data_IF_680897825410
#
_entry.id   IF_680897825410
#
_cell.length_a   1.000
_cell.length_b   1.000
_cell.length_c   1.000
_cell.angle_alpha   90.00
_cell.angle_beta   90.00
_cell.angle_gamma   90.00
#
_symmetry.space_group_name_H-M   'P 1'
#
loop_
_entity.id
_entity.type
_entity.pdbx_description
1 polymer ?
#
# COMPACT_ATOMS: atom_id res chain seq x y z
N UNK A 1 17.47 -20.56 38.22
CA UNK A 1 17.99 -21.25 37.77
C UNK A 1 17.07 -22.78 37.62
N UNK A 2 17.11 -22.84 36.57
CA UNK A 2 16.23 -24.17 35.87
C UNK A 2 14.39 -24.63 36.08
N UNK A 3 14.07 -24.35 35.50
CA UNK A 3 13.80 -25.51 33.62
C UNK A 3 13.47 -26.99 34.72
N UNK A 4 12.79 -27.56 33.21
CA UNK A 4 11.94 -28.80 33.22
C UNK A 4 10.45 -28.93 33.40
N UNK A 5 9.77 -28.53 32.72
CA UNK A 5 9.43 -29.59 31.71
C UNK A 5 8.03 -30.46 32.38
N UNK A 6 6.57 -30.34 30.99
CA UNK A 6 5.96 -31.17 31.75
C UNK A 6 5.16 -31.43 29.92
N UNK A 7 5.58 -32.51 29.43
CA UNK A 7 5.08 -33.05 27.81
C UNK A 7 3.27 -32.75 27.76
N UNK A 8 3.03 -33.04 26.48
CA UNK A 8 1.97 -33.67 26.09
C UNK A 8 1.67 -33.30 24.25
N UNK A 9 2.49 -33.55 22.93
CA UNK A 9 1.64 -35.05 22.62
C UNK A 9 0.55 -35.36 21.88
N UNK A 10 0.67 -35.11 20.43
CA UNK A 10 -0.68 -36.02 19.63
C UNK A 10 -0.90 -34.94 18.53
N UNK A 11 -0.81 -35.18 17.37
CA UNK A 11 -0.60 -35.64 16.30
C UNK A 11 -2.17 -36.12 15.59
N UNK A 12 -1.92 -35.45 14.57
CA UNK A 12 -2.81 -35.55 13.50
C UNK A 12 -4.52 -35.25 12.88
N UNK A 13 -4.34 -34.90 11.45
CA UNK A 13 -5.77 -35.49 10.59
C UNK A 13 -6.84 -35.08 10.59
N UNK A 14 -6.94 -33.61 9.61
CA UNK A 14 -8.48 -34.01 8.71
C UNK A 14 -7.98 -33.54 7.19
N UNK A 15 -8.21 -34.05 6.53
CA UNK A 15 -8.15 -34.32 5.11
C UNK A 15 -9.47 -34.59 4.52
N UNK A 16 -10.20 -34.04 3.80
CA UNK A 16 -11.60 -34.24 3.11
C UNK A 16 -11.82 -33.05 3.17
N UNK A 17 -12.22 -32.72 1.23
CA UNK A 17 -12.56 -33.43 0.14
C UNK A 17 -13.22 -32.54 -0.70
N UNK A 18 -12.58 -32.32 -2.20
CA UNK A 18 -13.22 -31.64 -3.17
C UNK A 18 -12.20 -32.00 -4.23
N UNK A 19 -12.84 -32.81 -5.42
CA UNK A 19 -12.10 -32.78 -6.58
C UNK A 19 -12.47 -31.83 -7.81
N UNK A 20 -11.24 -31.36 -7.85
CA UNK A 20 -11.45 -30.19 -9.70
C UNK A 20 -10.66 -31.01 -10.43
N UNK A 21 -11.45 -32.04 -11.28
CA UNK A 21 -10.56 -32.09 -12.90
C UNK A 21 -11.96 -31.70 -13.75
N UNK A 22 -10.80 -31.33 -14.88
CA UNK A 22 -11.18 -30.24 -15.70
C UNK A 22 -11.63 -28.80 -15.74
N UNK A 23 -10.91 -28.03 -16.46
CA UNK A 23 -10.97 -27.20 -17.52
C UNK A 23 -10.11 -26.38 -17.71
N UNK A 24 -8.84 -26.83 -18.50
CA UNK A 24 -7.86 -25.99 -19.28
C UNK A 24 -8.20 -25.92 -20.64
N UNK A 25 -7.93 -24.59 -20.80
CA UNK A 25 -7.79 -23.82 -21.82
C UNK A 25 -8.09 -22.30 -22.25
N UNK A 26 -7.39 -21.28 -22.29
CA UNK A 26 -7.03 -20.35 -23.01
C UNK A 26 -6.25 -19.31 -22.64
N UNK A 27 -4.87 -19.49 -22.76
CA UNK A 27 -4.04 -19.04 -22.73
C UNK A 27 -2.71 -19.67 -23.76
N UNK A 28 -2.09 -19.22 -24.85
CA UNK A 28 -1.29 -19.78 -25.62
C UNK A 28 -0.10 -19.73 -24.85
N UNK A 29 0.58 -20.71 -24.13
CA UNK A 29 2.46 -20.66 -23.57
C UNK A 29 2.85 -22.04 -24.01
N UNK A 30 3.50 -21.35 -24.74
CA UNK A 30 4.75 -22.54 -25.66
C UNK A 30 5.40 -23.36 -24.16
N UNK A 31 5.57 -24.84 -24.42
CA UNK A 31 6.21 -25.58 -23.26
C UNK A 31 7.45 -25.51 -22.50
N UNK A 32 8.25 -25.70 -21.45
CA UNK A 32 9.37 -25.82 -20.78
C UNK A 32 10.62 -24.78 -20.34
N UNK A 33 10.80 -24.71 -19.51
CA UNK A 33 11.25 -26.07 -18.71
C UNK A 33 10.60 -25.88 -17.02
N UNK A 34 10.18 -27.04 -16.42
CA UNK A 34 9.59 -27.07 -15.02
C UNK A 34 10.27 -26.95 -14.17
N UNK A 35 10.16 -25.87 -13.30
CA UNK A 35 10.70 -25.54 -11.98
C UNK A 35 10.46 -26.01 -10.73
N UNK A 36 11.11 -27.05 -10.55
CA UNK A 36 10.68 -28.20 -8.71
C UNK A 36 10.09 -26.37 -7.88
N UNK A 37 8.68 -27.01 -7.19
CA UNK A 37 8.62 -25.52 -6.07
C UNK A 37 9.25 -25.85 -5.13
N UNK A 38 10.34 -27.33 -5.08
CA UNK A 38 11.15 -27.37 -3.95
C UNK A 38 12.73 -26.35 -3.55
N UNK A 39 12.77 -26.04 -4.57
CA UNK A 39 14.02 -25.19 -5.00
C UNK A 39 13.89 -23.86 -4.00
N UNK A 40 13.50 -23.30 -3.94
CA UNK A 40 13.11 -21.99 -3.18
C UNK A 40 14.23 -22.08 -1.89
N UNK A 41 15.36 -22.40 -1.69
CA UNK A 41 16.54 -22.08 -0.27
C UNK A 41 15.63 -20.84 0.15
N UNK A 42 15.67 -20.80 1.57
CA UNK A 42 15.14 -19.92 2.17
C UNK A 42 16.31 -18.41 2.06
N UNK A 43 15.77 -17.46 1.32
CA UNK A 43 16.45 -16.21 1.05
C UNK A 43 15.55 -15.24 2.28
N UNK A 44 16.16 -14.92 3.44
CA UNK A 44 15.61 -14.32 4.43
C UNK A 44 15.66 -12.63 4.08
N UNK A 45 14.84 -12.63 3.05
CA UNK A 45 14.76 -10.93 2.50
C UNK A 45 13.63 -10.03 3.90
N UNK A 46 13.93 -9.06 3.89
CA UNK A 46 13.57 -8.46 4.81
C UNK A 46 12.29 -7.38 4.56
N UNK A 47 11.55 -8.25 4.39
CA UNK A 47 9.74 -7.71 4.26
C UNK A 47 9.92 -7.73 5.74
N UNK A 48 9.67 -6.11 6.13
CA UNK A 48 8.74 -6.12 7.90
C UNK A 48 7.14 -6.11 7.39
N UNK A 49 6.42 -7.14 8.03
CA UNK A 49 5.25 -7.16 8.28
C UNK A 49 4.99 -6.86 9.74
N UNK A 50 4.55 -5.47 9.92
CA UNK A 50 4.74 -4.99 11.44
C UNK A 50 2.94 -5.53 11.75
N UNK A 51 3.12 -5.57 13.04
CA UNK A 51 2.15 -5.50 14.39
C UNK A 51 1.42 -4.05 14.29
N UNK A 52 0.28 -3.41 14.99
CA UNK A 52 -0.48 -2.22 15.21
C UNK A 52 -1.03 -3.07 16.52
N UNK A 53 -0.83 -3.37 17.92
CA UNK A 53 -1.32 -3.62 19.15
C UNK A 53 -2.30 -2.01 19.16
N UNK A 54 -4.18 -2.51 19.55
CA UNK A 54 -4.75 -2.07 20.00
C UNK A 54 -4.69 -1.70 21.37
N UNK A 55 -4.59 -0.15 21.88
CA UNK A 55 -4.77 0.55 23.02
C UNK A 55 -6.10 0.35 23.04
N UNK A 56 -6.36 -0.34 24.60
CA UNK A 56 -7.25 0.00 25.73
C UNK A 56 -6.96 0.08 26.61
N UNK A 57 -7.32 1.69 27.66
CA UNK A 57 -7.00 1.73 28.70
C UNK A 57 -8.01 2.98 29.08
N UNK A 58 -9.84 2.81 29.76
CA UNK A 58 -10.21 3.67 29.86
C UNK A 58 -10.00 3.91 31.59
N UNK A 59 -10.18 5.12 32.36
CA UNK A 59 -10.38 5.89 33.04
C UNK A 59 -11.76 6.66 33.09
N UNK A 60 -12.66 7.08 34.30
CA UNK A 60 -13.89 7.43 34.05
C UNK A 60 -13.85 9.37 34.22
N UNK A 61 -14.69 9.68 33.43
CA UNK A 61 -15.14 11.07 33.75
C UNK A 61 -15.96 11.95 32.76
N UNK A 62 -17.51 12.17 33.53
CA UNK A 62 -18.52 12.88 32.53
C UNK A 62 -18.89 13.17 31.39
N UNK A 63 -20.08 12.52 31.41
CA UNK A 63 -21.25 13.40 30.36
C UNK A 63 -20.84 14.15 29.34
N UNK A 64 -21.18 13.99 28.37
CA UNK A 64 -21.73 14.52 26.69
C UNK A 64 -23.10 13.47 26.50
N UNK A 65 -24.22 13.80 26.08
CA UNK A 65 -25.29 13.29 25.62
C UNK A 65 -24.85 13.70 24.08
N UNK A 66 -24.73 12.24 23.65
CA UNK A 66 -25.39 11.87 22.39
C UNK A 66 -25.39 12.52 21.06
N UNK A 67 -23.61 12.33 20.76
CA UNK A 67 -23.15 11.77 19.20
C UNK A 67 -23.47 10.50 19.29
N UNK A 68 -23.43 9.64 18.61
CA UNK A 68 -23.90 7.86 18.53
C UNK A 68 -22.71 8.10 17.65
N UNK A 69 -21.41 7.84 17.81
CA UNK A 69 -20.13 7.29 17.31
C UNK A 69 -20.71 6.58 16.03
N UNK A 70 -20.40 6.87 14.95
CA UNK A 70 -20.26 6.17 13.77
C UNK A 70 -19.33 5.45 13.99
N UNK A 71 -20.33 3.91 14.44
CA UNK A 71 -19.71 2.46 14.54
C UNK A 71 -19.61 1.87 13.15
N UNK A 72 -18.49 1.94 12.59
CA UNK A 72 -18.55 0.79 11.64
C UNK A 72 -18.74 -0.33 12.44
N UNK A 73 -19.60 -0.63 12.43
CA UNK A 73 -20.49 -2.27 12.41
C UNK A 73 -19.44 -2.90 11.50
N UNK A 74 -18.57 -3.79 12.16
CA UNK A 74 -17.70 -4.87 11.22
C UNK A 74 -18.71 -5.61 10.63
N UNK A 75 -19.62 -5.02 9.48
CA UNK A 75 -20.19 -6.14 8.50
C UNK A 75 -19.39 -7.19 8.33
N UNK A 76 -19.79 -8.67 8.10
CA UNK A 76 -18.89 -9.80 7.99
C UNK A 76 -17.93 -9.78 6.63
N UNK A 77 -17.01 -10.13 6.97
CA UNK A 77 -15.81 -9.91 5.69
C UNK A 77 -16.13 -10.05 4.54
N UNK A 78 -17.30 -9.87 3.98
CA UNK A 78 -18.23 -10.51 2.54
C UNK A 78 -18.75 -8.87 2.19
N UNK A 79 -18.46 -7.78 3.09
CA UNK A 79 -19.36 -6.68 2.45
C UNK A 79 -19.06 -5.60 2.23
N UNK A 80 -17.82 -5.65 1.69
CA UNK A 80 -16.27 -4.50 1.24
C UNK A 80 -16.86 -4.39 -0.08
N UNK A 81 -17.31 -3.12 -0.11
CA UNK A 81 -17.34 -2.50 -2.29
C UNK A 81 -16.27 -2.91 -2.86
N UNK A 82 -14.84 -2.32 -1.98
CA UNK A 82 -13.61 -2.72 -2.41
C UNK A 82 -12.61 -2.43 -1.39
N UNK A 83 -11.56 -3.14 -1.68
CA UNK A 83 -10.13 -3.29 -1.13
C UNK A 83 -9.28 -1.67 -1.43
N UNK A 84 -9.01 -1.18 -0.08
CA UNK A 84 -8.57 0.02 -0.43
C UNK A 84 -7.20 0.15 0.06
N UNK A 85 -5.90 0.18 -0.54
CA UNK A 85 -5.09 0.91 -0.42
C UNK A 85 -4.27 1.65 -0.14
N UNK A 86 -3.57 2.38 0.83
CA UNK A 86 -2.72 3.28 0.44
C UNK A 86 -1.84 3.16 -0.23
N UNK A 87 -1.02 4.06 -0.96
CA UNK A 87 0.57 3.53 -1.09
C UNK A 87 1.58 4.88 -1.04
N UNK A 88 2.48 4.92 -1.37
CA UNK A 88 3.58 6.03 -1.38
C UNK A 88 5.02 5.15 -1.68
N UNK A 89 5.54 6.10 -2.46
CA UNK A 89 6.74 4.96 -3.28
C UNK A 89 8.27 6.58 -2.74
N UNK A 90 9.41 6.05 -2.49
CA UNK A 90 10.58 7.24 -3.03
C UNK A 90 11.37 6.52 -4.09
N UNK A 91 11.95 7.32 -4.34
CA UNK A 91 12.66 7.59 -6.63
C UNK A 91 14.02 7.78 -6.00
N UNK A 92 14.55 7.42 -7.64
CA UNK A 92 15.98 7.70 -7.86
C UNK A 92 15.63 9.59 -8.71
N UNK A 93 14.79 9.54 -8.60
CA UNK A 93 13.95 11.14 -9.36
C UNK A 93 12.91 11.42 -10.06
N UNK A 94 12.27 12.12 -10.32
CA UNK A 94 11.16 12.93 -10.53
C UNK A 94 10.55 12.72 -11.76
N UNK A 95 10.97 11.86 -12.85
CA UNK A 95 10.18 11.16 -13.65
C UNK A 95 10.41 9.67 -13.98
N UNK A 96 9.15 8.83 -13.88
CA UNK A 96 9.41 7.80 -13.79
C UNK A 96 10.08 6.90 -15.51
N UNK A 97 9.99 7.85 -16.20
CA UNK A 97 10.89 6.57 -17.62
C UNK A 97 12.52 7.10 -17.20
N UNK A 98 12.92 8.06 -16.47
CA UNK A 98 14.25 7.66 -16.24
C UNK A 98 14.53 7.28 -15.27
N UNK A 99 13.88 6.83 -14.01
CA UNK A 99 14.37 7.14 -12.77
C UNK A 99 13.12 5.38 -12.01
N UNK A 100 13.63 5.25 -11.03
CA UNK A 100 13.18 4.11 -10.11
C UNK A 100 12.82 4.24 -9.04
N UNK A 101 11.95 2.85 -8.58
CA UNK A 101 11.61 2.88 -7.26
C UNK A 101 12.88 2.38 -6.70
N UNK A 102 13.17 2.96 -5.03
CA UNK A 102 14.10 3.05 -3.98
C UNK A 102 13.22 2.17 -2.85
N UNK A 103 12.01 2.67 -2.65
CA UNK A 103 11.20 2.26 -1.59
C UNK A 103 9.44 2.18 -1.93
N UNK A 104 8.90 1.30 -1.62
CA UNK A 104 7.86 1.06 -1.66
C UNK A 104 7.35 0.57 -0.38
N UNK A 105 5.86 1.44 -0.13
CA UNK A 105 5.35 1.11 1.16
C UNK A 105 3.80 1.27 0.61
N UNK A 106 2.79 0.14 1.26
CA UNK A 106 1.14 0.63 1.26
C UNK A 106 0.92 -0.23 2.43
N UNK A 107 -0.44 0.45 2.19
CA UNK A 107 -1.24 0.25 3.90
C UNK A 107 -2.82 -0.36 3.96
N UNK A 108 -3.11 -1.12 3.76
CA UNK A 108 -4.30 -1.44 4.01
C UNK A 108 -5.54 -1.34 4.71
N UNK A 109 -6.57 -0.43 3.91
CA UNK A 109 -7.49 0.45 5.23
C UNK A 109 -8.22 -0.25 5.94
N UNK A 110 -8.15 -1.58 5.72
CA UNK A 110 -9.04 -2.27 6.33
C UNK A 110 -8.71 -2.85 7.37
N UNK A 111 -7.60 -2.42 7.75
CA UNK A 111 -6.44 -2.60 9.23
C UNK A 111 -6.34 -4.75 8.95
N UNK A 112 -6.22 -4.66 10.45
CA UNK A 112 -6.04 -6.14 10.61
C UNK A 112 -4.37 -6.48 10.86
N UNK A 113 -3.96 -7.92 11.12
CA UNK A 113 -3.16 -8.64 10.46
C UNK A 113 -2.31 -8.25 9.43
N UNK A 114 -1.07 -7.91 9.01
CA UNK A 114 -0.28 -7.76 8.11
C UNK A 114 -1.05 -6.72 7.13
N UNK A 115 -1.77 -5.52 7.84
CA UNK A 115 -1.91 -4.58 6.70
C UNK A 115 -1.57 -3.88 6.46
N UNK A 116 -0.01 -3.67 6.66
CA UNK A 116 0.98 -3.25 5.58
C UNK A 116 2.24 -3.48 4.54
N UNK A 117 2.50 -3.91 3.07
CA UNK A 117 3.72 -4.02 3.17
C UNK A 117 5.32 -2.87 2.70
N UNK A 118 5.80 -3.27 3.15
CA UNK A 118 7.21 -1.85 2.89
C UNK A 118 8.17 -2.57 2.28
N UNK A 119 9.45 -2.19 1.67
CA UNK A 119 10.45 -2.85 1.01
C UNK A 119 11.26 -1.38 0.75
N UNK A 120 12.57 -1.62 1.01
CA UNK A 120 13.72 -1.18 0.06
C UNK A 120 13.52 -1.79 -1.50
N UNK A 121 13.91 -1.28 -2.16
CA UNK A 121 13.55 -1.23 -3.70
C UNK A 121 15.61 -1.21 -4.26
N UNK A 122 16.70 -2.40 -4.51
CA UNK A 122 17.39 -1.94 -5.69
C UNK A 122 17.15 -1.42 -6.62
N UNK A 123 17.54 -0.16 -7.29
CA UNK A 123 17.00 0.56 -8.29
C UNK A 123 17.63 0.58 -9.39
N UNK A 124 18.86 -0.99 -9.05
CA UNK A 124 19.97 -1.12 -9.94
C UNK A 124 20.61 0.29 -10.58
N UNK A 125 20.69 1.33 -9.69
CA UNK A 125 21.34 2.33 -10.12
C UNK A 125 21.87 3.27 -9.19
N UNK A 126 22.52 4.40 -9.08
CA UNK A 126 22.96 5.13 -8.10
C UNK A 126 21.35 5.98 -7.27
N UNK A 127 21.34 6.17 -6.63
CA UNK A 127 20.18 7.59 -5.55
C UNK A 127 21.18 9.18 -5.85
N UNK A 128 20.51 9.84 -6.08
CA UNK A 128 21.43 10.87 -6.33
C UNK A 128 21.47 11.24 -4.65
N UNK A 129 21.86 12.13 -4.39
CA UNK A 129 22.42 13.05 -3.25
C UNK A 129 21.61 13.68 -2.40
N UNK A 130 21.29 14.48 -3.63
CA UNK A 130 19.64 15.52 -3.14
C UNK A 130 18.53 14.77 -2.93
N UNK A 131 18.51 13.81 -3.31
CA UNK A 131 17.12 13.05 -2.98
C UNK A 131 17.64 12.17 -1.73
N UNK A 132 18.54 11.60 -1.56
CA UNK A 132 19.24 10.72 -0.45
C UNK A 132 19.12 12.21 0.84
N UNK A 133 19.30 13.08 0.88
CA UNK A 133 19.59 13.70 1.64
C UNK A 133 17.84 14.20 2.53
N UNK A 134 17.04 14.38 1.66
CA UNK A 134 16.02 13.98 1.62
C UNK A 134 15.39 12.82 2.48
N UNK A 135 15.57 11.81 2.02
CA UNK A 135 14.60 10.30 2.37
C UNK A 135 15.38 9.46 3.44
N UNK A 136 16.95 10.05 3.44
CA UNK A 136 17.60 9.28 3.91
C UNK A 136 18.23 7.69 3.42
N UNK A 137 17.71 7.39 1.91
CA UNK A 137 17.95 6.47 1.51
C UNK A 137 19.28 6.65 0.18
N UNK A 138 20.34 5.90 0.57
CA UNK A 138 21.52 6.32 -0.19
C UNK A 138 21.91 4.79 -1.03
N UNK A 139 22.38 5.18 -2.04
CA UNK A 139 23.15 4.04 -2.98
C UNK A 139 23.59 2.72 -2.32
N UNK A 140 24.52 3.18 -1.32
CA UNK A 140 25.13 2.24 -0.21
C UNK A 140 24.18 1.09 0.62
N UNK A 141 22.82 1.95 0.68
CA UNK A 141 21.79 1.33 1.66
C UNK A 141 20.67 0.22 0.65
N UNK A 142 20.19 0.90 -0.53
CA UNK A 142 19.76 -0.07 -1.44
C UNK A 142 20.52 -1.20 -2.53
N UNK A 143 21.77 -1.20 -2.16
CA UNK A 143 22.78 -1.55 -2.97
C UNK A 143 23.19 -3.01 -2.29
N UNK A 144 22.69 -2.97 -0.59
CA UNK A 144 23.01 -4.06 0.24
C UNK A 144 22.60 -5.48 -0.39
N UNK A 145 23.09 -6.42 -0.06
CA UNK A 145 22.85 -8.06 -0.42
C UNK A 145 21.29 -8.05 -0.30
N UNK A 146 21.24 -7.82 0.65
CA UNK A 146 19.07 -8.06 1.36
C UNK A 146 17.94 -7.53 1.16
N UNK A 147 18.60 -6.34 0.01
CA UNK A 147 17.68 -5.42 -0.70
C UNK A 147 17.01 -6.20 -2.14
N UNK A 148 16.26 -6.59 -2.46
CA UNK A 148 15.49 -6.89 -3.34
C UNK A 148 15.33 -6.10 -4.75
N UNK A 149 15.01 -6.35 -5.76
CA UNK A 149 15.26 -5.69 -6.93
C UNK A 149 13.52 -5.36 -7.08
N UNK A 150 13.35 -4.89 -8.11
CA UNK A 150 11.43 -4.81 -8.13
C UNK A 150 11.33 -5.85 -9.02
N UNK A 151 11.71 -6.55 -9.79
CA UNK A 151 11.34 -7.93 -10.43
C UNK A 151 11.14 -9.02 -9.14
N UNK A 152 12.40 -8.96 -8.31
CA UNK A 152 12.00 -9.88 -6.94
C UNK A 152 10.70 -9.92 -6.11
N UNK A 153 10.16 -8.32 -5.89
CA UNK A 153 9.29 -7.44 -5.16
C UNK A 153 7.90 -7.99 -6.18
N UNK A 154 7.85 -8.05 -7.16
CA UNK A 154 6.22 -7.87 -8.17
C UNK A 154 5.57 -8.92 -7.79
N UNK A 155 5.84 -10.33 -7.82
CA UNK A 155 5.38 -11.45 -7.57
C UNK A 155 5.26 -11.43 -5.86
N UNK A 156 5.59 -10.57 -5.07
CA UNK A 156 4.97 -11.01 -3.63
C UNK A 156 4.44 -9.51 -3.44
N UNK A 157 4.60 -8.33 -4.21
CA UNK A 157 3.19 -7.58 -3.99
C UNK A 157 2.08 -8.00 -4.63
N UNK A 158 1.91 -8.96 -5.78
CA UNK A 158 1.01 -9.47 -6.41
C UNK A 158 0.31 -10.46 -5.57
N UNK A 159 0.87 -11.20 -4.88
CA UNK A 159 0.65 -12.21 -3.65
C UNK A 159 -0.38 -11.50 -2.27
N UNK A 160 0.29 -10.28 -2.12
CA UNK A 160 -0.06 -9.73 -0.99
C UNK A 160 -1.25 -9.02 -1.41
N UNK A 161 -1.53 -8.19 -2.60
CA UNK A 161 -2.40 -7.24 -2.81
C UNK A 161 -4.00 -8.52 -2.88
N UNK A 162 -3.79 -9.46 -3.89
CA UNK A 162 -4.55 -10.79 -4.04
C UNK A 162 -5.19 -11.51 -2.69
N UNK A 163 -4.11 -11.17 -1.15
CA UNK A 163 -4.73 -11.88 -0.23
C UNK A 163 -5.45 -11.26 0.33
N UNK A 164 -5.66 -9.54 0.06
CA UNK A 164 -6.09 -8.53 0.99
C UNK A 164 -7.16 -8.12 0.11
N UNK A 165 -7.60 -8.18 -1.06
CA UNK A 165 -8.06 -8.14 -2.15
C UNK A 165 -9.43 -9.18 -1.73
N UNK A 166 -11.07 -8.04 -2.08
CA UNK A 166 -12.14 -8.54 -1.44
C UNK A 166 -12.76 -9.56 -3.08
N UNK A 167 -13.43 -10.51 -2.89
CA UNK A 167 -13.41 -11.40 -4.36
C UNK A 167 -14.34 -10.84 -5.02
N UNK A 168 -14.19 -10.74 -6.19
CA UNK A 168 -14.91 -9.60 -7.51
C UNK A 168 -15.25 -8.58 -7.50
N UNK A 169 -14.16 -7.58 -6.33
CA UNK A 169 -14.22 -6.49 -6.25
C UNK A 169 -13.26 -5.91 -6.46
N UNK A 170 -12.83 -4.35 -7.07
CA UNK A 170 -12.02 -3.35 -7.25
C UNK A 170 -11.02 -3.79 -6.10
N UNK A 171 -9.41 -3.34 -6.71
CA UNK A 171 -8.80 -2.72 -5.64
C UNK A 171 -8.86 -1.25 -5.88
N UNK A 172 -8.95 -0.20 -5.06
CA UNK A 172 -8.47 0.77 -5.03
C UNK A 172 -7.23 1.69 -4.55
N UNK A 173 -6.31 2.07 -5.22
CA UNK A 173 -4.85 2.19 -4.63
C UNK A 173 -4.86 3.81 -4.50
N UNK A 174 -4.62 4.50 -3.60
CA UNK A 174 -4.88 5.91 -3.43
C UNK A 174 -3.34 6.79 -3.24
N UNK A 175 -2.86 7.15 -3.32
CA UNK A 175 -1.71 7.90 -3.11
C UNK A 175 -1.70 9.60 -3.76
N UNK A 176 -0.60 10.57 -2.30
CA UNK A 176 -0.99 11.90 -2.82
C UNK A 176 -0.17 12.59 -4.34
N UNK A 177 -0.74 12.77 -5.41
CA UNK A 177 -0.33 13.24 -6.50
C UNK A 177 0.05 12.16 -7.23
N UNK A 178 -0.96 10.72 -7.42
CA UNK A 178 -1.10 9.26 -7.44
C UNK A 178 -0.52 9.49 -8.99
N UNK A 179 -1.79 10.37 -9.53
CA UNK A 179 -1.89 10.48 -10.94
C UNK A 179 -0.17 10.80 -12.19
N UNK A 180 0.26 11.63 -11.28
CA UNK A 180 1.60 12.19 -11.91
C UNK A 180 2.73 11.41 -11.69
N UNK A 181 2.73 10.79 -10.51
CA UNK A 181 3.80 10.15 -9.36
C UNK A 181 3.79 8.75 -9.26
N UNK A 182 3.40 8.23 -8.37
CA UNK A 182 3.10 6.59 -7.73
C UNK A 182 3.08 5.89 -8.87
N UNK A 183 1.66 6.33 -9.54
CA UNK A 183 1.20 5.38 -10.32
C UNK A 183 1.87 5.13 -11.57
N UNK A 184 2.47 6.05 -12.58
CA UNK A 184 3.66 6.15 -13.27
C UNK A 184 4.62 5.46 -13.06
N UNK A 185 4.82 5.75 -11.85
CA UNK A 185 6.14 4.96 -11.34
C UNK A 185 6.01 3.23 -11.39
N UNK A 186 4.81 3.06 -10.30
CA UNK A 186 4.44 1.59 -10.32
C UNK A 186 4.49 1.10 -12.04
N UNK A 187 3.37 1.87 -12.79
CA UNK A 187 3.43 1.01 -13.92
C UNK A 187 4.48 0.78 -14.73
N UNK A 188 5.50 1.85 -14.69
CA UNK A 188 6.86 1.89 -15.40
C UNK A 188 7.60 0.49 -15.07
N UNK A 189 7.51 0.21 -13.34
CA UNK A 189 8.36 -1.08 -13.17
C UNK A 189 7.71 -2.59 -13.58
N UNK A 190 6.23 -2.64 -13.35
CA UNK A 190 5.23 -3.20 -13.76
C UNK A 190 5.97 -3.65 -15.47
N UNK A 191 5.73 -2.19 -16.47
CA UNK A 191 6.61 -2.67 -17.83
C UNK A 191 7.46 -3.69 -18.06
N UNK A 192 8.81 -2.64 -17.06
CA UNK A 192 10.41 -3.21 -17.11
C UNK A 192 9.98 -4.93 -16.64
N UNK A 193 9.58 -5.00 -15.81
CA UNK A 193 9.02 -6.50 -15.52
C UNK A 193 8.62 -7.59 -16.90
N UNK A 194 8.19 -6.81 -17.61
CA UNK A 194 6.96 -7.65 -18.56
C UNK A 194 5.73 -8.16 -17.97
N UNK A 195 5.14 -7.61 -17.38
CA UNK A 195 4.27 -7.75 -16.47
C UNK A 195 2.96 -6.78 -16.91
N UNK A 196 1.60 -7.03 -16.85
CA UNK A 196 0.71 -6.11 -16.97
C UNK A 196 0.05 -5.98 -15.33
N UNK A 197 -0.22 -4.56 -15.02
CA UNK A 197 -1.47 -4.03 -13.79
C UNK A 197 -2.22 -4.85 -13.81
N UNK A 198 -3.45 -5.52 -12.96
CA UNK A 198 -4.36 -5.96 -13.02
C UNK A 198 -5.38 -5.06 -13.34
N UNK A 199 -6.29 -4.98 -14.27
CA UNK A 199 -7.20 -4.56 -14.72
C UNK A 199 -8.20 -3.93 -13.77
N UNK A 200 -8.39 -4.55 -12.97
CA UNK A 200 -9.35 -4.11 -11.30
C UNK A 200 -8.63 -3.48 -10.51
N UNK A 201 -7.62 -2.82 -10.88
CA UNK A 201 -7.02 -1.77 -10.01
C UNK A 201 -6.80 -0.66 -10.70
N UNK A 202 -7.68 0.38 -9.29
CA UNK A 202 -7.99 1.81 -9.79
C UNK A 202 -7.74 2.58 -9.08
N UNK A 203 -6.86 3.91 -9.41
CA UNK A 203 -6.08 4.75 -9.00
C UNK A 203 -6.56 6.13 -8.51
N UNK A 204 -6.63 6.20 -7.31
CA UNK A 204 -7.17 7.62 -6.88
C UNK A 204 -5.74 8.67 -6.07
N UNK A 205 -6.26 9.72 -6.95
CA UNK A 205 -5.63 11.07 -6.48
C UNK A 205 -5.89 11.97 -5.54
N UNK A 206 -5.54 11.78 -4.48
CA UNK A 206 -6.04 12.44 -2.94
C UNK A 206 -5.56 13.80 -3.04
N UNK A 207 -4.53 14.51 -3.95
CA UNK A 207 -4.28 15.70 -4.36
C UNK A 207 -5.12 16.16 -4.82
N UNK A 208 -5.81 15.67 -5.80
CA UNK A 208 -7.39 16.00 -6.54
C UNK A 208 -8.12 16.06 -5.78
N UNK A 209 -8.37 15.51 -4.86
CA UNK A 209 -9.46 15.62 -4.01
C UNK A 209 -9.46 16.31 -2.91
N UNK A 210 -8.39 16.70 -2.77
CA UNK A 210 -8.09 17.89 -1.48
C UNK A 210 -8.58 19.16 -2.08
N UNK A 211 -7.93 19.12 -3.47
CA UNK A 211 -8.68 20.50 -4.49
C UNK A 211 -9.86 20.71 -4.15
N UNK A 212 -10.92 19.65 -4.21
CA UNK A 212 -12.13 20.19 -3.93
C UNK A 212 -12.58 20.47 -2.56
N UNK A 213 -11.89 20.58 -1.70
CA UNK A 213 -12.21 20.76 -0.48
C UNK A 213 -12.31 22.61 -0.63
N UNK A 214 -13.49 22.84 0.54
CA UNK A 214 -13.43 24.32 0.83
C UNK A 214 -12.50 24.96 1.04
N UNK A 215 -12.24 25.89 0.55
CA UNK A 215 -11.01 26.93 0.84
C UNK A 215 -11.37 27.22 2.28
N UNK A 216 -10.31 27.65 2.97
CA UNK A 216 -9.89 28.12 4.20
C UNK A 216 -9.85 29.80 4.19
N UNK A 217 -10.34 30.68 5.56
CA UNK A 217 -10.38 31.52 5.48
C UNK A 217 -8.86 32.15 5.11
N UNK A 218 -8.44 33.18 4.24
CA UNK A 218 -7.13 33.73 4.08
C UNK A 218 -6.31 34.00 5.46
N UNK A 219 -6.25 33.75 6.49
CA UNK A 219 -5.86 34.42 7.62
C UNK A 219 -4.40 33.92 7.99
N UNK A 220 -4.06 32.65 6.84
CA UNK A 220 -2.40 32.26 7.17
C UNK A 220 -1.92 31.48 5.65
N UNK A 221 -0.53 32.50 5.59
CA UNK A 221 0.21 32.43 4.07
C UNK A 221 0.42 30.58 3.57
N UNK A 222 0.39 30.08 4.93
CA UNK A 222 0.99 28.36 4.98
C UNK A 222 -0.37 27.72 4.62
N UNK A 223 -1.59 27.68 5.04
CA UNK A 223 -2.84 26.89 4.91
C UNK A 223 -3.33 26.46 3.54
N UNK A 224 -2.82 27.22 2.50
CA UNK A 224 -3.22 27.19 1.17
C UNK A 224 -2.51 26.20 0.45
N UNK A 225 -1.11 25.88 0.86
CA UNK A 225 -0.63 24.21 0.60
C UNK A 225 -1.61 23.02 0.46
N UNK A 226 -1.17 22.32 -0.52
CA UNK A 226 -2.36 21.03 -0.69
C UNK A 226 -1.10 19.72 -0.48
N UNK A 227 0.24 20.10 -0.18
CA UNK A 227 1.20 18.96 -0.18
C UNK A 227 0.73 18.28 1.59
N UNK A 228 0.90 16.86 1.16
CA UNK A 228 0.87 16.28 2.73
C UNK A 228 0.85 16.50 3.90
N UNK A 229 2.33 17.60 4.34
CA UNK A 229 2.57 18.02 5.40
C UNK A 229 1.27 19.10 5.89
N UNK A 230 0.85 20.09 4.40
CA UNK A 230 0.24 21.31 5.00
C UNK A 230 -1.43 20.49 5.17
N UNK A 231 -1.39 19.35 5.16
CA UNK A 231 -2.93 18.94 5.12
C UNK A 231 -2.67 18.19 6.43
N UNK A 232 -1.89 17.68 6.89
CA UNK A 232 -1.52 17.09 7.63
C UNK A 232 -1.57 18.00 9.08
N UNK A 233 -0.92 19.54 9.14
CA UNK A 233 -1.50 20.26 9.61
C UNK A 233 -2.35 21.13 9.83
N UNK A 234 -3.38 21.39 8.82
CA UNK A 234 -4.52 21.62 8.75
C UNK A 234 -5.64 20.79 9.18
N UNK A 235 -5.51 19.64 9.55
CA UNK A 235 -6.05 18.26 10.44
C UNK A 235 -5.94 17.90 11.64
N UNK A 236 -4.99 18.71 12.31
CA UNK A 236 -4.05 18.48 13.46
C UNK A 236 -3.59 17.04 13.68
N UNK A 237 -2.72 16.44 12.65
CA UNK A 237 -2.63 15.02 12.71
C UNK A 237 -1.27 15.51 12.61
N UNK A 238 -0.54 14.76 14.35
CA UNK A 238 0.73 15.15 15.01
C UNK A 238 1.79 13.49 13.94
N UNK A 239 2.93 14.19 13.05
CA UNK A 239 3.53 13.69 12.95
C UNK A 239 5.09 13.07 13.81
N UNK A 240 5.16 12.05 14.11
CA UNK A 240 6.00 11.96 15.13
C UNK A 240 7.30 11.70 14.71
N UNK A 241 7.74 11.63 13.39
CA UNK A 241 9.41 11.70 12.49
C UNK A 241 9.04 12.42 11.82
N UNK A 242 10.44 12.66 11.07
CA UNK A 242 10.65 13.60 10.02
C UNK A 242 9.92 13.17 8.82
N UNK A 243 8.95 13.75 8.16
CA UNK A 243 8.74 12.83 6.88
C UNK A 243 9.55 12.42 5.88
N UNK A 244 9.16 12.06 4.41
CA UNK A 244 10.13 11.48 3.45
C UNK A 244 10.86 9.91 4.05
N UNK A 245 9.81 9.44 4.42
CA UNK A 245 9.75 8.11 4.19
C UNK A 245 8.55 7.00 3.72
N UNK A 246 8.45 6.43 3.02
CA UNK A 246 7.38 5.82 2.41
C UNK A 246 6.11 5.69 3.28
N UNK A 247 6.83 4.72 4.42
CA UNK A 247 5.33 4.30 5.14
C UNK A 247 4.89 5.33 5.84
N UNK A 248 5.82 6.39 6.40
CA UNK A 248 5.11 7.47 7.44
C UNK A 248 3.99 8.19 6.15
N UNK A 249 4.79 9.29 5.50
CA UNK A 249 3.86 9.23 4.28
C UNK A 249 2.65 8.38 4.16
N UNK A 250 2.78 6.96 4.31
CA UNK A 250 0.93 6.37 3.59
C UNK A 250 0.28 6.39 5.21
N UNK A 251 1.23 6.59 6.36
CA UNK A 251 0.42 6.44 7.75
C UNK A 251 -0.50 8.06 7.67
N UNK A 252 0.61 8.92 7.38
CA UNK A 252 -0.12 10.45 7.20
C UNK A 252 -1.01 10.59 6.42
N UNK A 253 -1.07 10.09 5.05
CA UNK A 253 -1.80 9.97 3.84
C UNK A 253 -3.47 9.05 4.72
N UNK A 254 -3.34 8.18 5.58
CA UNK A 254 -4.25 7.44 5.74
C UNK A 254 -5.14 8.07 6.77
N UNK A 255 -4.60 8.71 7.38
CA UNK A 255 -5.22 10.25 8.18
C UNK A 255 -5.91 10.94 7.82
N UNK A 256 -5.08 12.03 6.66
CA UNK A 256 -5.54 12.91 5.35
C UNK A 256 -6.70 12.25 5.05
N UNK A 257 -6.21 11.17 3.95
CA UNK A 257 -7.52 10.80 3.09
C UNK A 257 -8.57 10.47 4.33
N UNK A 258 -8.88 9.66 5.21
CA UNK A 258 -9.94 9.94 5.48
C UNK A 258 -10.65 11.43 6.22
N UNK A 259 -10.17 12.34 6.49
CA UNK A 259 -10.29 13.89 6.67
C UNK A 259 -11.00 13.99 4.93
N UNK A 260 -9.91 14.02 4.46
CA UNK A 260 -10.95 14.38 2.91
C UNK A 260 -12.18 14.31 2.17
N UNK A 261 -12.48 12.74 2.69
CA UNK A 261 -13.37 11.98 2.32
C UNK A 261 -14.56 11.98 3.22
N UNK A 262 -14.39 12.09 4.48
CA UNK A 262 -15.66 12.58 5.52
C UNK A 262 -15.83 14.14 5.00
N UNK A 263 -15.36 14.93 4.59
CA UNK A 263 -15.38 16.70 4.67
C UNK A 263 -15.95 16.60 3.24
N UNK A 264 -15.93 15.71 1.81
CA UNK A 264 -16.20 15.88 0.54
C UNK A 264 -17.73 14.76 1.07
N UNK A 265 -18.03 13.90 1.89
CA UNK A 265 -19.28 13.28 2.10
C UNK A 265 -19.28 12.56 0.78
N UNK A 266 -18.00 11.65 0.71
CA UNK A 266 -17.62 11.01 -0.80
C UNK A 266 -18.15 9.40 -0.20
N UNK A 267 -19.15 9.55 -1.64
CA UNK A 267 -19.60 7.94 -1.50
C UNK A 267 -18.49 6.74 -1.72
N UNK A 268 -18.37 5.71 -1.84
CA UNK A 268 -18.58 4.62 -3.04
C UNK A 268 -18.04 4.77 -4.23
N UNK A 269 -19.14 5.02 -4.99
CA UNK A 269 -19.47 5.65 -6.46
C UNK A 269 -18.61 7.14 -6.38
N UNK A 270 -18.92 7.87 -5.58
CA UNK A 270 -17.90 8.92 -5.86
C UNK A 270 -16.24 8.59 -5.79
N UNK A 271 -15.87 7.82 -4.91
CA UNK A 271 -14.71 7.47 -4.93
C UNK A 271 -13.87 6.38 -6.45
N UNK A 272 -14.87 5.41 -7.07
CA UNK A 272 -14.72 5.29 -8.13
C UNK A 272 -14.72 5.80 -9.17
N UNK A 273 -15.84 7.11 -9.19
CA UNK A 273 -15.74 8.41 -10.11
C UNK A 273 -14.22 9.45 -10.18
N UNK A 274 -13.93 9.25 -9.44
CA UNK A 274 -12.76 9.80 -9.29
C UNK A 274 -11.39 8.73 -9.92
N UNK A 275 -11.19 7.90 -10.07
CA UNK A 275 -10.14 7.01 -9.89
C UNK A 275 -9.98 7.08 -11.53
N UNK A 276 -8.42 6.24 -11.53
CA UNK A 276 -8.20 6.44 -13.13
C UNK A 276 -8.06 4.91 -13.56
N UNK A 277 -7.84 4.18 -14.63
CA UNK A 277 -7.84 2.43 -14.61
C UNK A 277 -5.97 2.51 -14.57
N UNK A 278 -5.75 1.46 -14.04
CA UNK A 278 -4.47 0.99 -14.30
C UNK A 278 -3.41 1.31 -15.59
N UNK A 279 -4.70 0.46 -16.81
CA UNK A 279 -4.67 0.40 -18.15
C UNK A 279 -4.05 2.13 -18.47
N UNK A 280 -4.54 2.63 -17.90
CA UNK A 280 -3.92 4.35 -18.93
C UNK A 280 -2.73 5.00 -18.11
N UNK A 281 -2.12 3.88 -17.18
CA UNK A 281 -0.74 4.09 -17.56
C UNK A 281 0.24 3.43 -17.99
N UNK A 282 -0.16 2.54 -18.62
CA UNK A 282 0.49 1.18 -19.70
C UNK A 282 0.47 1.81 -20.81
N UNK A 283 0.21 2.81 -21.29
CA UNK A 283 0.04 3.40 -22.94
C UNK A 283 1.58 4.08 -23.13
N UNK A 284 2.20 4.41 -22.59
CA UNK A 284 3.73 5.44 -23.18
C UNK A 284 3.84 4.43 -24.06
N UNK A 285 4.13 5.11 -25.24
CA UNK A 285 4.92 4.13 -26.75
C UNK A 285 6.47 4.43 -26.11
N UNK A 286 7.33 3.00 -26.32
CA UNK A 286 8.05 2.82 -26.58
C UNK A 286 9.25 3.66 -27.57
#
# INVERSE_FOLDING_TARGET
MSSLLRFNKLRNNIWSSCPSRLLMQHAGFSSAKNVDPRSYGKRHFTTRVQETDSLHGAGPGSCISGIQPFRFQQTSEHDRSATILIFDTETTGYFHKNNRIVEFALRDLSGGKNSTFETLINPERDVPKFLSAVNNITTALVCRPDVPRFGDVLPLLLAYVRSRQTPGKPVIWVAHNAKTFDAPFLAQEFDRCSAQMPEDWLFVDSLRLARKLPKLPKSDENIHLLNLVALSKRYGISVEKPAHRAMQDVTMLCQVFQRITFHLKLTYEGLVNEAIKATDFSKVPK
#
